data_IF_256593197073
#
_entry.id   IF_256593197073
#
_cell.length_a   1.000
_cell.length_b   1.000
_cell.length_c   1.000
_cell.angle_alpha   90.00
_cell.angle_beta   90.00
_cell.angle_gamma   90.00
#
_symmetry.space_group_name_H-M   'P 1'
#
loop_
_entity.id
_entity.type
_entity.pdbx_description
1 polymer ?
#
# COMPACT_ATOMS: atom_id res chain seq x y z
N UNK A 1 4.65 -51.78 -8.22
CA UNK A 1 5.08 -50.38 -8.26
C UNK A 1 3.92 -49.74 -7.34
N UNK A 2 4.31 -49.41 -5.97
CA UNK A 2 5.15 -48.20 -5.46
C UNK A 2 5.74 -47.16 -6.73
N UNK A 3 4.83 -46.36 -7.49
CA UNK A 3 4.61 -45.11 -8.09
C UNK A 3 4.99 -44.27 -6.87
N UNK A 4 6.17 -44.17 -6.65
CA UNK A 4 6.35 -42.86 -5.67
C UNK A 4 6.27 -41.58 -6.15
N UNK A 5 5.05 -41.50 -6.68
CA UNK A 5 4.92 -40.19 -7.51
C UNK A 5 4.53 -39.18 -5.96
N UNK A 6 5.10 -38.19 -5.61
CA UNK A 6 4.61 -37.06 -4.59
C UNK A 6 3.84 -36.26 -5.11
N UNK A 7 2.28 -36.17 -4.53
CA UNK A 7 1.19 -35.47 -4.75
C UNK A 7 1.65 -34.09 -4.42
N UNK A 8 1.13 -33.05 -4.90
CA UNK A 8 1.95 -31.29 -4.89
C UNK A 8 0.65 -30.71 -4.66
N UNK A 9 -0.01 -30.58 -3.08
CA UNK A 9 -0.82 -29.36 -3.77
C UNK A 9 -0.62 -28.21 -3.61
N UNK A 10 -1.53 -26.64 -4.65
CA UNK A 10 -1.52 -25.87 -4.58
C UNK A 10 -2.70 -24.98 -3.60
N UNK A 11 -2.22 -24.03 -2.46
CA UNK A 11 -3.04 -23.35 -1.69
C UNK A 11 -2.69 -21.72 -1.85
N UNK A 12 -3.78 -21.24 -2.40
CA UNK A 12 -3.38 -19.71 -2.69
C UNK A 12 -4.32 -18.87 -1.87
N UNK A 13 -3.46 -18.67 -0.32
CA UNK A 13 -3.97 -17.79 0.52
C UNK A 13 -4.57 -16.34 0.55
N UNK A 14 -4.52 -16.12 -0.48
CA UNK A 14 -4.41 -13.97 -0.87
C UNK A 14 -4.07 -13.88 -2.66
N UNK A 15 -4.99 -14.36 -3.29
CA UNK A 15 -4.66 -14.10 -4.66
C UNK A 15 -4.88 -12.35 -5.06
N UNK A 16 -3.94 -11.68 -6.16
CA UNK A 16 -3.64 -10.44 -6.24
C UNK A 16 -4.74 -9.63 -7.07
N UNK A 17 -4.77 -8.64 -6.34
CA UNK A 17 -6.07 -7.29 -6.60
C UNK A 17 -5.53 -6.65 -7.49
N UNK A 18 -6.07 -5.93 -8.65
CA UNK A 18 -5.77 -4.62 -9.12
C UNK A 18 -6.76 -3.81 -9.01
N UNK A 19 -6.08 -2.68 -9.02
CA UNK A 19 -7.06 -1.70 -8.80
C UNK A 19 -7.09 -0.73 -10.37
N UNK A 20 -8.29 0.06 -10.70
CA UNK A 20 -7.73 0.92 -11.65
C UNK A 20 -7.24 2.30 -11.47
N UNK A 21 -6.15 2.25 -12.21
CA UNK A 21 -5.60 3.58 -11.90
C UNK A 21 -6.07 5.30 -11.90
N UNK A 22 -7.07 5.07 -13.00
CA UNK A 22 -8.77 6.68 -12.76
C UNK A 22 -9.35 6.11 -11.15
N UNK A 23 -9.44 4.81 -10.76
CA UNK A 23 -10.48 4.31 -9.54
C UNK A 23 -10.30 6.28 -8.47
N UNK A 24 -11.62 6.70 -8.07
CA UNK A 24 -11.44 7.81 -7.55
C UNK A 24 -10.76 7.95 -6.23
N UNK A 25 -10.65 7.10 -5.30
CA UNK A 25 -10.03 6.47 -4.29
C UNK A 25 -8.10 6.21 -4.76
N UNK A 26 -7.72 6.14 -5.99
CA UNK A 26 -6.22 6.14 -6.09
C UNK A 26 -6.17 7.54 -6.77
N UNK A 27 -6.96 8.29 -7.52
CA UNK A 27 -6.45 9.60 -7.66
C UNK A 27 -5.98 10.41 -6.23
N UNK A 28 -6.97 10.51 -5.50
CA UNK A 28 -7.30 10.96 -4.61
C UNK A 28 -5.69 10.81 -3.61
N UNK A 29 -5.40 9.31 -3.61
CA UNK A 29 -4.69 9.63 -2.88
C UNK A 29 -2.90 9.45 -3.50
N UNK A 30 -2.92 9.96 -5.10
CA UNK A 30 -1.83 10.03 -5.74
C UNK A 30 -1.92 12.00 -5.62
N UNK A 31 -3.07 12.50 -5.83
CA UNK A 31 -2.88 14.17 -5.72
C UNK A 31 -3.02 14.58 -4.30
N UNK A 32 -3.23 13.49 -3.18
CA UNK A 32 -2.56 14.08 -2.15
C UNK A 32 -1.65 13.95 -1.64
N UNK A 33 -0.71 13.00 -2.03
CA UNK A 33 0.43 12.72 -2.04
C UNK A 33 1.39 13.93 -2.81
N UNK A 34 1.46 14.41 -3.63
CA UNK A 34 1.75 15.21 -4.68
C UNK A 34 1.56 16.56 -4.08
N UNK A 35 0.24 17.02 -3.45
CA UNK A 35 0.28 18.09 -2.34
C UNK A 35 0.68 18.48 -1.36
N UNK A 36 1.11 17.18 -0.72
CA UNK A 36 2.06 17.27 0.57
C UNK A 36 3.28 17.06 0.42
N UNK A 37 3.91 16.49 -0.20
CA UNK A 37 5.30 16.20 -0.94
C UNK A 37 5.80 17.01 -1.80
N UNK A 38 4.91 17.71 -2.64
CA UNK A 38 5.59 18.33 -3.54
C UNK A 38 5.89 17.26 -4.47
N UNK A 39 6.09 16.13 -4.95
CA UNK A 39 6.58 15.11 -5.70
C UNK A 39 5.38 14.08 -6.22
N UNK A 40 5.62 13.75 -7.95
CA UNK A 40 4.56 13.34 -7.93
C UNK A 40 4.89 11.57 -7.61
N UNK A 41 3.83 10.70 -7.09
CA UNK A 41 4.21 9.35 -6.97
C UNK A 41 3.35 8.50 -7.83
N UNK A 42 4.00 7.33 -8.52
CA UNK A 42 3.73 6.14 -9.29
C UNK A 42 3.01 5.35 -8.38
N UNK A 43 1.30 3.89 -8.89
CA UNK A 43 1.26 3.26 -8.74
C UNK A 43 2.24 2.41 -8.93
N UNK A 44 2.34 1.56 -7.78
CA UNK A 44 3.25 0.29 -7.86
C UNK A 44 2.45 -0.51 -7.41
N UNK A 45 3.16 -2.07 -7.72
CA UNK A 45 2.77 -3.37 -7.41
C UNK A 45 3.29 -3.86 -6.53
N UNK A 46 2.76 -3.53 -4.83
CA UNK A 46 3.05 -4.04 -3.70
C UNK A 46 3.49 -5.86 -4.11
N UNK A 47 4.51 -5.82 -3.04
CA UNK A 47 5.04 -7.08 -2.42
C UNK A 47 5.55 -7.51 -1.22
N UNK A 48 5.11 -8.28 -0.57
CA UNK A 48 3.61 -9.58 -0.74
C UNK A 48 2.32 -8.31 -0.61
N UNK A 49 1.59 -9.15 -0.34
CA UNK A 49 -0.12 -9.11 0.04
C UNK A 49 -0.24 -8.46 0.92
N UNK A 50 -1.23 -7.73 1.52
CA UNK A 50 -1.56 -7.45 2.59
C UNK A 50 -3.00 -6.90 2.35
N UNK A 51 -4.04 -6.84 3.68
CA UNK A 51 -5.85 -6.50 3.89
C UNK A 51 -6.22 -5.97 3.13
N UNK A 52 -5.42 -4.61 2.34
CA UNK A 52 -6.11 -4.48 1.30
C UNK A 52 -6.73 -5.11 0.13
N UNK A 53 -5.87 -6.51 0.13
CA UNK A 53 -5.97 -7.49 -1.01
C UNK A 53 -7.77 -8.28 -0.50
N UNK A 54 -8.23 -8.25 0.90
CA UNK A 54 -9.43 -9.10 1.35
C UNK A 54 -10.38 -7.85 0.68
N UNK A 55 -10.26 -6.73 1.12
CA UNK A 55 -11.24 -5.39 0.91
C UNK A 55 -11.66 -5.39 -0.25
N UNK A 56 -10.90 -5.34 -1.44
CA UNK A 56 -10.66 -4.97 -3.04
C UNK A 56 -12.02 -6.48 -3.68
N UNK A 57 -11.07 -7.77 -2.60
CA UNK A 57 -11.92 -8.67 -3.40
C UNK A 57 -13.47 -8.83 -2.49
N UNK A 58 -13.84 -7.99 -1.82
CA UNK A 58 -15.24 -7.50 -1.38
C UNK A 58 -15.97 -6.39 -1.89
N UNK A 59 -15.01 -5.85 -3.17
CA UNK A 59 -15.39 -4.84 -3.77
C UNK A 59 -15.35 -3.69 -3.27
N UNK A 60 -14.83 -3.52 -2.12
CA UNK A 60 -14.55 -2.21 -1.59
C UNK A 60 -12.77 -1.92 -2.22
N UNK A 61 -12.78 -0.52 -2.49
CA UNK A 61 -11.54 -0.25 -3.06
C UNK A 61 -10.91 0.25 -2.27
N UNK A 62 -9.40 0.14 -2.13
CA UNK A 62 -8.48 -0.48 -0.91
C UNK A 62 -6.89 -0.22 -1.41
N UNK A 63 -6.33 1.28 -0.99
CA UNK A 63 -5.20 1.27 -1.54
C UNK A 63 -4.33 0.92 -0.42
N UNK A 64 -2.91 0.56 -0.71
CA UNK A 64 -1.59 0.88 1.05
C UNK A 64 -0.76 1.95 0.28
N UNK A 65 -0.99 2.73 1.60
CA UNK A 65 0.19 3.91 1.54
C UNK A 65 0.71 4.06 2.64
N UNK A 66 1.98 4.07 2.81
CA UNK A 66 2.68 4.45 4.40
C UNK A 66 3.98 5.28 4.30
N UNK A 67 4.60 5.49 5.84
CA UNK A 67 5.59 6.29 5.69
C UNK A 67 6.91 5.46 5.57
N UNK A 68 6.95 5.02 4.70
CA UNK A 68 7.99 4.14 3.99
C UNK A 68 9.27 4.79 3.35
N UNK A 69 10.53 4.06 2.93
CA UNK A 69 11.14 4.94 1.71
C UNK A 69 12.70 5.13 2.29
N UNK A 70 12.67 5.90 3.43
CA UNK A 70 14.01 6.59 3.86
C UNK A 70 14.40 5.63 4.91
N UNK A 71 15.98 5.23 5.13
CA UNK A 71 16.13 4.13 5.93
C UNK A 71 17.20 5.15 6.59
N UNK A 72 17.61 4.25 7.95
CA UNK A 72 18.21 5.54 8.54
C UNK A 72 19.71 5.31 7.79
N UNK A 73 20.92 6.32 7.36
CA UNK A 73 21.94 6.16 6.95
C UNK A 73 22.75 4.46 7.12
N UNK A 74 22.99 4.56 8.73
CA UNK A 74 23.98 3.13 9.24
C UNK A 74 23.04 1.68 9.07
N UNK A 75 21.54 1.77 8.52
CA UNK A 75 20.50 1.02 8.22
C UNK A 75 21.03 -0.03 6.66
N UNK A 76 22.12 -0.58 6.81
CA UNK A 76 22.99 -1.11 5.66
C UNK A 76 21.52 -2.11 4.96
N UNK A 77 20.90 -1.50 4.63
CA UNK A 77 19.42 -1.99 3.83
C UNK A 77 18.35 -3.00 4.90
N UNK A 78 19.01 -2.99 6.29
CA UNK A 78 18.63 -3.46 7.39
C UNK A 78 17.38 -3.12 8.03
N UNK A 79 16.96 -1.94 8.03
CA UNK A 79 15.28 -1.35 8.18
C UNK A 79 14.09 -1.75 7.46
N UNK A 80 14.18 -3.05 7.50
CA UNK A 80 13.35 -4.08 6.56
C UNK A 80 11.97 -4.16 7.97
N UNK A 81 10.89 -3.98 7.68
CA UNK A 81 9.91 -4.75 8.53
C UNK A 81 9.60 -6.58 8.85
N UNK A 82 9.92 -6.41 9.86
CA UNK A 82 10.11 -7.93 10.80
C UNK A 82 11.48 -7.76 11.35
N UNK A 83 12.11 -7.15 11.53
CA UNK A 83 13.28 -7.23 11.97
C UNK A 83 14.12 -6.00 13.12
N UNK A 84 15.38 -7.00 13.96
CA UNK A 84 15.38 -5.73 14.41
C UNK A 84 15.99 -5.07 14.36
N UNK A 85 15.88 -3.84 15.07
CA UNK A 85 16.20 -2.40 14.11
C UNK A 85 15.42 -1.54 13.37
N UNK A 86 13.98 -2.55 13.12
CA UNK A 86 13.04 -1.66 12.53
C UNK A 86 12.83 -0.37 12.93
N UNK A 87 12.94 0.76 12.16
CA UNK A 87 12.52 2.37 12.51
C UNK A 87 11.74 2.77 11.14
N UNK A 88 11.49 4.21 11.59
CA UNK A 88 10.39 4.94 10.73
C UNK A 88 11.12 6.52 10.75
N UNK A 89 11.19 7.64 10.32
CA UNK A 89 11.45 8.92 10.22
C UNK A 89 10.51 9.18 10.97
N UNK A 90 10.13 10.24 11.95
CA UNK A 90 8.92 10.58 12.49
C UNK A 90 8.21 11.79 11.55
N UNK A 91 9.37 12.65 10.67
CA UNK A 91 8.69 13.23 9.71
C UNK A 91 7.86 12.29 8.69
N UNK A 92 8.42 11.16 8.07
CA UNK A 92 7.55 10.48 7.57
C UNK A 92 6.22 10.08 7.81
N UNK A 93 6.32 9.57 9.17
CA UNK A 93 5.14 9.56 9.88
C UNK A 93 3.71 10.88 9.85
N UNK A 94 4.56 11.82 9.98
CA UNK A 94 3.67 13.11 10.09
C UNK A 94 3.18 13.20 8.73
N UNK A 95 4.58 13.20 7.91
CA UNK A 95 4.13 13.19 5.97
C UNK A 95 2.51 12.66 5.55
N UNK A 96 3.09 11.53 5.83
CA UNK A 96 1.73 10.43 5.84
C UNK A 96 0.61 10.86 6.24
N UNK A 97 0.58 11.41 7.48
CA UNK A 97 -0.70 11.39 8.25
C UNK A 97 -1.87 12.67 7.45
N UNK A 98 -0.37 13.95 6.82
CA UNK A 98 -0.82 14.72 6.30
C UNK A 98 -1.51 14.28 4.98
N UNK A 99 -1.00 13.42 4.38
CA UNK A 99 -1.64 12.70 2.68
C UNK A 99 -3.02 11.83 3.13
N UNK A 100 -2.91 11.12 4.57
CA UNK A 100 -4.45 10.72 4.93
C UNK A 100 -5.19 11.60 5.08
N UNK A 101 -5.25 12.56 6.10
CA UNK A 101 -5.95 14.36 5.74
C UNK A 101 -6.43 14.25 5.04
N UNK A 102 -5.65 15.08 3.65
CA UNK A 102 -6.00 15.91 2.24
C UNK A 102 -6.41 14.95 1.66
N UNK A 103 -6.21 13.51 1.02
CA UNK A 103 -7.21 12.41 0.57
C UNK A 103 -8.22 12.60 1.36
N UNK A 104 -8.84 12.18 2.43
CA UNK A 104 -9.70 12.45 2.96
C UNK A 104 -10.67 13.78 3.24
N UNK A 105 -10.23 14.40 2.91
CA UNK A 105 -10.50 15.77 2.82
C UNK A 105 -11.19 16.60 1.07
N UNK A 106 -10.43 15.63 0.68
CA UNK A 106 -10.89 15.50 -1.23
C UNK A 106 -11.67 14.24 -1.36
N UNK A 107 -11.73 13.15 -0.98
CA UNK A 107 -12.96 12.67 -1.09
C UNK A 107 -13.93 12.87 -0.67
N UNK A 108 -14.56 13.71 0.54
CA UNK A 108 -15.08 14.00 1.16
C UNK A 108 -16.11 15.47 0.93
N UNK A 109 -15.18 16.33 0.19
CA UNK A 109 -15.45 17.26 -0.72
C UNK A 109 -16.14 17.13 -1.85
N UNK A 110 -15.67 16.22 -2.98
CA UNK A 110 -16.81 16.05 -3.95
C UNK A 110 -17.90 15.81 -3.52
N UNK A 111 -18.81 16.26 -4.24
CA UNK A 111 -20.41 16.43 -3.92
C UNK A 111 -20.97 15.13 -4.16
N UNK A 112 -21.45 14.35 -3.40
CA UNK A 112 -21.68 12.89 -2.89
C UNK A 112 -21.84 12.31 -4.44
N UNK A 113 -20.96 11.22 -4.22
CA UNK A 113 -21.41 9.89 -5.65
C UNK A 113 -23.09 10.02 -5.88
N UNK A 114 -22.96 10.74 -7.14
CA UNK A 114 -24.33 10.97 -7.74
C UNK A 114 -24.57 9.68 -8.68
#
# INVERSE_FOLDING_TARGET
>A
DETGRAALSFYVNDPPTLLDADAPLVRAALGAHEEVTGEASAPIIRRPAADSTHFNRYGIPCVCYGPGGRMHPEAAQKGLMHAVGEHVLIEDVVTAAKVYLAAALSICSEKAFS
#
